data_IF_580057975716
#
_entry.id   IF_580057975716
#
_cell.length_a   1.000
_cell.length_b   1.000
_cell.length_c   1.000
_cell.angle_alpha   90.00
_cell.angle_beta   90.00
_cell.angle_gamma   90.00
#
_symmetry.space_group_name_H-M   'P 1'
#
loop_
_entity.id
_entity.type
_entity.pdbx_description
1 polymer ?
#
# COMPACT_ATOMS: atom_id res chain seq x y z
N UNK A 1 -29.51 -15.71 -1.70
CA UNK A 1 -27.88 -16.87 -1.01
C UNK A 1 -26.82 -15.72 -1.24
N UNK A 2 -26.04 -15.13 -0.19
CA UNK A 2 -24.88 -14.59 -0.25
C UNK A 2 -24.02 -14.76 0.71
N UNK A 3 -23.57 -16.10 0.11
CA UNK A 3 -22.34 -16.63 0.75
C UNK A 3 -21.67 -16.85 0.08
N UNK A 4 -20.38 -15.93 -0.91
CA UNK A 4 -19.04 -15.76 -0.89
C UNK A 4 -18.53 -14.51 -0.96
N UNK A 5 -18.31 -14.08 0.18
CA UNK A 5 -17.12 -12.73 0.11
C UNK A 5 -16.41 -13.14 1.15
N UNK A 6 -15.98 -14.15 2.18
CA UNK A 6 -15.39 -14.12 3.63
C UNK A 6 -14.05 -15.11 3.59
N UNK A 7 -13.57 -15.71 2.30
CA UNK A 7 -12.59 -16.63 1.88
C UNK A 7 -11.25 -15.76 1.57
N UNK A 8 -11.34 -14.64 0.47
CA UNK A 8 -9.86 -14.42 -0.14
C UNK A 8 -9.49 -13.18 0.93
N UNK A 9 -10.43 -12.55 1.74
CA UNK A 9 -10.48 -11.16 2.32
C UNK A 9 -9.68 -11.03 3.85
N UNK A 10 -9.28 -12.17 4.22
CA UNK A 10 -8.96 -13.08 5.69
C UNK A 10 -7.52 -12.10 5.83
N UNK A 11 -6.81 -12.10 5.05
CA UNK A 11 -5.30 -11.45 5.12
C UNK A 11 -5.17 -9.72 5.04
N UNK A 12 -6.18 -9.40 4.72
CA UNK A 12 -6.15 -8.14 4.68
C UNK A 12 -6.16 -7.37 5.94
N UNK A 13 -7.11 -8.03 6.92
CA UNK A 13 -7.77 -7.84 8.31
C UNK A 13 -6.46 -7.65 9.42
N UNK A 14 -5.55 -8.17 9.61
CA UNK A 14 -4.57 -8.10 10.82
C UNK A 14 -3.07 -7.93 10.80
N UNK A 15 -2.77 -6.62 10.09
CA UNK A 15 -1.87 -6.20 10.96
C UNK A 15 -2.13 -5.81 12.16
N UNK A 16 -1.15 -6.04 13.12
CA UNK A 16 -1.23 -5.68 14.72
C UNK A 16 -1.19 -4.56 14.73
N UNK A 17 -1.91 -3.78 15.99
CA UNK A 17 -1.90 -2.21 15.78
C UNK A 17 -0.21 -1.95 16.31
N UNK A 18 0.40 -2.54 16.90
CA UNK A 18 1.73 -2.31 17.01
C UNK A 18 2.77 -2.60 15.68
N UNK A 19 2.24 -2.96 14.46
CA UNK A 19 2.92 -2.96 13.46
C UNK A 19 2.57 -2.29 12.49
N UNK A 20 1.30 -1.36 12.53
CA UNK A 20 1.55 0.06 11.76
C UNK A 20 2.38 0.94 11.63
N UNK A 21 3.08 1.54 13.32
CA UNK A 21 4.04 2.14 13.13
C UNK A 21 5.23 2.13 12.21
N UNK A 22 5.27 0.81 12.29
CA UNK A 22 6.71 0.13 11.64
C UNK A 22 6.26 -0.18 10.13
N UNK A 23 5.21 -0.44 9.85
CA UNK A 23 4.59 -0.55 8.49
C UNK A 23 5.36 0.94 7.82
N UNK A 24 4.63 1.84 8.33
CA UNK A 24 4.49 3.30 7.97
C UNK A 24 6.33 3.91 8.02
N UNK A 25 6.93 3.71 8.63
CA UNK A 25 8.43 3.53 8.67
C UNK A 25 9.07 2.80 7.94
N UNK A 26 8.84 1.62 7.46
CA UNK A 26 9.11 0.59 6.63
C UNK A 26 8.79 1.20 4.73
N UNK A 27 7.09 1.62 4.53
CA UNK A 27 6.86 2.93 3.85
C UNK A 27 7.89 3.72 3.11
N UNK A 28 7.79 4.54 4.55
CA UNK A 28 8.72 6.16 4.49
C UNK A 28 10.27 5.68 3.74
N UNK A 29 10.90 4.20 3.92
CA UNK A 29 11.87 4.12 3.75
C UNK A 29 12.22 4.16 2.34
N UNK A 30 10.93 3.32 2.14
CA UNK A 30 11.11 2.71 0.46
C UNK A 30 10.77 4.05 -0.40
N UNK A 31 9.77 4.76 0.36
CA UNK A 31 9.33 6.02 -0.72
C UNK A 31 11.26 7.01 -0.29
N UNK A 32 11.52 7.37 0.15
CA UNK A 32 12.63 7.93 0.68
C UNK A 32 14.28 7.22 -0.32
N UNK A 33 14.04 6.05 -0.45
CA UNK A 33 15.05 5.77 -1.59
C UNK A 33 14.41 6.06 -2.59
N UNK A 34 13.54 5.91 -2.90
CA UNK A 34 12.74 6.50 -4.59
C UNK A 34 13.31 7.78 -4.84
N UNK A 35 13.34 8.58 -3.80
CA UNK A 35 13.64 10.13 -4.35
C UNK A 35 15.02 10.59 -5.03
N UNK A 36 15.94 9.26 -4.08
CA UNK A 36 17.00 9.49 -4.78
C UNK A 36 17.56 8.67 -5.69
N UNK A 37 16.87 8.14 -6.12
CA UNK A 37 16.53 7.47 -7.77
C UNK A 37 16.73 8.32 -8.99
N UNK A 38 17.81 8.97 -9.58
CA UNK A 38 17.44 9.68 -10.58
C UNK A 38 17.15 8.89 -12.10
N UNK A 39 16.74 7.97 -11.96
CA UNK A 39 15.28 7.19 -13.10
C UNK A 39 14.22 7.71 -13.09
N UNK A 40 13.70 8.15 -11.56
CA UNK A 40 12.09 8.66 -11.85
C UNK A 40 12.13 10.04 -11.81
N UNK A 41 10.94 10.57 -12.30
CA UNK A 41 10.57 11.96 -12.69
C UNK A 41 10.21 12.49 -10.76
N UNK A 42 10.11 13.95 -10.83
CA UNK A 42 9.21 14.41 -10.03
C UNK A 42 8.10 14.48 -10.12
N UNK A 43 6.95 14.21 -11.36
CA UNK A 43 5.95 14.25 -11.32
C UNK A 43 5.43 12.80 -11.44
N UNK A 44 6.72 11.71 -11.68
CA UNK A 44 6.09 10.44 -11.28
C UNK A 44 6.40 10.25 -10.06
N UNK A 45 7.19 11.07 -9.12
CA UNK A 45 7.13 10.75 -7.52
C UNK A 45 6.38 11.41 -7.03
N UNK A 46 5.18 12.67 -7.51
CA UNK A 46 4.33 13.34 -6.79
C UNK A 46 2.86 12.47 -6.35
N UNK A 47 2.64 12.00 -7.05
CA UNK A 47 1.76 10.56 -7.05
C UNK A 47 1.66 9.81 -5.58
N UNK A 48 2.84 9.32 -5.58
CA UNK A 48 3.62 8.32 -4.49
C UNK A 48 3.86 8.96 -3.22
N UNK A 49 4.13 10.27 -3.59
CA UNK A 49 4.15 11.29 -2.22
C UNK A 49 3.14 11.59 -1.10
N UNK A 50 1.61 11.59 -2.28
CA UNK A 50 0.76 11.77 -1.77
C UNK A 50 -0.31 10.13 -0.63
N UNK A 51 0.32 9.47 -1.76
CA UNK A 51 0.32 8.02 -1.09
C UNK A 51 0.75 7.73 -0.11
N UNK A 52 2.09 7.98 -0.05
CA UNK A 52 3.18 7.72 1.17
C UNK A 52 2.31 8.59 2.77
N UNK A 53 1.89 9.74 2.13
CA UNK A 53 1.25 10.70 2.87
C UNK A 53 -0.01 9.60 3.78
N UNK A 54 -0.81 9.55 2.83
CA UNK A 54 -2.03 8.52 2.89
C UNK A 54 -1.79 7.26 3.87
N UNK A 55 -0.51 6.82 4.12
CA UNK A 55 0.13 5.44 4.50
C UNK A 55 0.48 5.85 6.10
N UNK A 56 1.44 6.92 5.89
CA UNK A 56 1.74 7.09 7.11
C UNK A 56 0.87 8.16 7.32
N UNK A 57 -0.23 8.68 7.82
CA UNK A 57 -0.96 9.70 8.45
C UNK A 57 -1.48 8.56 10.01
N UNK A 58 -1.89 9.30 10.94
CA UNK A 58 -2.00 8.59 12.77
C UNK A 58 -3.58 7.49 12.23
N UNK A 59 -4.26 8.25 11.84
CA UNK A 59 -5.39 8.01 11.21
C UNK A 59 -6.15 6.99 10.29
N UNK A 60 -5.31 7.08 9.40
CA UNK A 60 -5.38 5.46 8.45
C UNK A 60 -5.45 4.56 9.04
N UNK A 61 -6.24 3.80 8.26
CA UNK A 61 -6.65 1.68 8.58
C UNK A 61 -5.86 1.57 7.99
N UNK A 62 -5.97 0.04 8.54
CA UNK A 62 -5.37 -1.49 8.40
C UNK A 62 -5.35 -1.47 7.01
N UNK A 63 -6.16 -1.46 6.03
CA UNK A 63 -6.48 -1.19 4.75
C UNK A 63 -6.12 -0.23 3.80
N UNK A 64 -5.97 1.10 4.40
CA UNK A 64 -5.20 2.00 3.72
C UNK A 64 -4.08 1.18 3.56
N UNK A 65 -3.21 1.09 5.12
CA UNK A 65 -1.99 0.68 5.14
C UNK A 65 -1.36 -0.04 3.95
N UNK A 66 -2.28 -1.31 3.97
CA UNK A 66 -2.29 -2.59 3.09
C UNK A 66 -1.86 -2.30 1.78
N UNK A 67 -3.05 -1.53 1.17
CA UNK A 67 -3.21 -1.22 -0.44
C UNK A 67 -2.04 -0.25 -1.03
N UNK A 68 -2.09 1.16 -0.12
CA UNK A 68 -0.80 2.03 -0.18
C UNK A 68 0.42 1.74 -0.03
N UNK A 69 0.79 0.67 0.99
CA UNK A 69 2.07 0.22 1.06
C UNK A 69 2.40 -1.03 0.08
N UNK A 70 1.57 -1.67 -0.25
CA UNK A 70 2.08 -2.13 -1.63
C UNK A 70 2.16 -1.63 -2.49
N UNK A 71 1.16 -0.92 -3.27
CA UNK A 71 1.51 -0.32 -4.29
C UNK A 71 2.89 0.59 -4.19
N UNK A 72 2.77 0.79 -3.54
CA UNK A 72 4.15 2.21 -2.81
C UNK A 72 5.65 0.82 -3.11
N UNK A 73 5.49 -0.18 -2.27
CA UNK A 73 6.44 -1.47 -2.26
C UNK A 73 6.54 -2.05 -3.69
N UNK A 74 5.95 -2.43 -4.19
CA UNK A 74 5.97 -3.21 -5.77
C UNK A 74 6.31 -1.85 -6.48
N UNK A 75 5.75 -0.89 -6.61
CA UNK A 75 6.06 -0.39 -7.94
C UNK A 75 7.81 0.39 -7.87
N UNK A 76 8.03 0.99 -6.04
CA UNK A 76 9.36 1.79 -6.15
C UNK A 76 10.65 1.22 -5.83
N UNK A 77 10.01 -0.47 -5.68
CA UNK A 77 11.15 -1.24 -5.75
C UNK A 77 12.58 -1.64 -6.42
N UNK A 78 11.80 -1.14 -7.79
CA UNK A 78 12.66 -1.49 -9.07
C UNK A 78 13.48 -0.23 -9.65
N UNK A 79 13.01 1.14 -9.22
CA UNK A 79 13.46 2.31 -9.53
C UNK A 79 12.87 2.80 -11.36
N UNK A 80 11.90 2.54 -11.74
CA UNK A 80 11.17 2.61 -13.02
C UNK A 80 10.02 2.33 -12.81
N UNK A 81 9.46 3.35 -13.35
CA UNK A 81 7.49 2.99 -12.89
C UNK A 81 7.09 3.32 -14.70
N UNK A 82 6.22 2.38 -14.66
CA UNK A 82 5.12 2.32 -16.41
C UNK A 82 4.31 3.37 -16.39
N UNK A 83 3.56 3.78 -17.32
CA UNK A 83 2.45 4.46 -17.23
C UNK A 83 1.42 3.41 -16.22
N UNK A 84 1.16 2.16 -16.83
CA UNK A 84 0.01 1.56 -15.95
C UNK A 84 0.63 1.54 -14.22
N UNK A 85 1.76 1.38 -13.46
CA UNK A 85 1.87 1.58 -12.33
C UNK A 85 1.35 2.77 -11.64
N UNK A 86 1.79 4.02 -12.69
CA UNK A 86 1.54 5.25 -11.99
C UNK A 86 -0.14 5.55 -12.22
N UNK A 87 -1.07 5.12 -13.13
CA UNK A 87 -2.89 4.96 -13.03
C UNK A 87 -2.73 4.07 -12.08
N UNK A 88 -2.35 2.87 -11.60
CA UNK A 88 -3.09 2.13 -10.38
C UNK A 88 -2.63 2.97 -9.32
N UNK A 89 -1.61 3.82 -8.88
CA UNK A 89 -1.01 4.61 -7.92
C UNK A 89 -2.31 5.48 -7.96
N UNK A 90 -2.63 6.32 -9.00
CA UNK A 90 -3.55 7.31 -8.73
C UNK A 90 -4.99 6.92 -8.16
N UNK A 91 -5.25 5.65 -9.15
CA UNK A 91 -6.58 5.03 -8.58
C UNK A 91 -6.60 4.78 -7.11
N UNK A 92 -5.77 4.31 -6.41
CA UNK A 92 -5.46 3.93 -5.05
C UNK A 92 -5.58 5.42 -4.21
N UNK A 93 -4.52 6.35 -4.63
CA UNK A 93 -4.38 7.62 -4.04
C UNK A 93 -6.21 8.42 -4.47
N UNK A 94 -6.74 8.15 -5.32
CA UNK A 94 -8.07 8.67 -5.49
C UNK A 94 -9.08 8.32 -4.58
N UNK A 95 -9.03 6.94 -4.08
CA UNK A 95 -9.87 6.19 -3.31
C UNK A 95 -9.55 6.61 -1.75
N UNK A 96 -8.18 6.75 -1.38
CA UNK A 96 -7.68 7.37 -0.05
C UNK A 96 -8.19 8.68 0.31
N UNK A 97 -7.64 9.58 -0.84
CA UNK A 97 -8.40 10.69 -0.89
C UNK A 97 -9.83 11.35 -0.41
N UNK A 98 -10.57 10.47 -1.20
CA UNK A 98 -12.46 10.55 -0.34
C UNK A 98 -12.30 9.86 0.53
N UNK A 99 -11.49 8.64 0.98
CA UNK A 99 -12.08 8.26 1.96
C UNK A 99 -10.82 7.76 3.03
N UNK A 100 -9.85 8.79 3.74
CA UNK A 100 -8.85 8.80 4.71
C UNK A 100 -9.20 7.47 5.42
N UNK A 101 -10.11 7.50 6.12
CA UNK A 101 -10.23 6.35 7.52
C UNK A 101 -10.28 5.07 6.49
N UNK A 102 -10.20 4.90 4.95
CA UNK A 102 -10.39 3.49 4.58
C UNK A 102 -11.67 2.91 4.57
N UNK A 103 -12.48 3.24 3.58
CA UNK A 103 -13.95 3.22 3.21
C UNK A 103 -13.50 1.27 3.25
N UNK A 104 -13.64 0.53 4.32
CA UNK A 104 -13.62 -0.73 4.11
C UNK A 104 -13.95 -1.34 2.86
N UNK A 105 -15.61 -0.72 2.38
CA UNK A 105 -16.21 -1.14 1.22
C UNK A 105 -15.61 -0.66 0.04
N UNK A 106 -15.10 0.25 -0.03
CA UNK A 106 -14.16 0.78 -1.22
C UNK A 106 -13.42 0.40 -1.38
N UNK A 107 -12.32 -0.17 -0.59
CA UNK A 107 -10.89 -0.99 -0.38
C UNK A 107 -11.10 -2.44 -0.77
N UNK A 108 -12.13 -2.92 -0.40
CA UNK A 108 -12.53 -4.46 -0.63
C UNK A 108 -13.03 -4.42 -2.26
N UNK A 109 -13.69 -3.54 -2.74
CA UNK A 109 -14.40 -3.33 -3.98
C UNK A 109 -13.00 -3.08 -5.11
N UNK A 110 -12.28 -2.39 -4.64
CA UNK A 110 -10.84 -2.49 -5.49
C UNK A 110 -10.23 -3.47 -5.15
N UNK A 111 -9.79 -4.15 -4.45
CA UNK A 111 -9.07 -5.53 -4.13
C UNK A 111 -10.11 -6.79 -4.88
N UNK A 112 -11.40 -6.93 -4.98
CA UNK A 112 -12.20 -7.84 -5.52
C UNK A 112 -12.23 -7.68 -7.42
N UNK A 113 -11.88 -6.00 -7.52
CA UNK A 113 -11.75 -5.91 -9.45
C UNK A 113 -10.42 -6.34 -9.69
N UNK A 114 -9.12 -6.12 -8.66
CA UNK A 114 -7.98 -5.92 -9.05
C UNK A 114 -7.46 -7.13 -7.93
N UNK A 115 -7.80 -8.53 -8.48
CA UNK A 115 -7.13 -9.79 -7.82
C UNK A 115 -5.74 -9.81 -7.20
N UNK A 116 -4.84 -9.36 -8.20
CA UNK A 116 -3.36 -8.90 -7.99
C UNK A 116 -2.98 -8.28 -6.82
N UNK A 117 -3.85 -7.78 -6.64
CA UNK A 117 -3.31 -6.62 -5.24
C UNK A 117 -3.41 -7.57 -3.95
N UNK A 118 -4.32 -8.55 -3.62
CA UNK A 118 -4.15 -9.41 -2.94
C UNK A 118 -2.84 -10.12 -2.87
N UNK A 119 -2.11 -10.44 -4.48
CA UNK A 119 -0.74 -11.10 -3.64
C UNK A 119 0.00 -10.19 -3.34
N UNK A 120 -0.10 -8.69 -3.79
CA UNK A 120 0.73 -7.59 -3.82
C UNK A 120 1.17 -7.70 -2.29
N UNK A 121 -0.57 -7.22 -1.43
CA UNK A 121 -0.61 -7.27 0.04
C UNK A 121 -0.24 -8.30 0.99
N UNK A 122 -0.21 -9.22 0.06
CA UNK A 122 0.38 -10.52 0.41
C UNK A 122 1.73 -10.76 0.96
N UNK A 123 3.06 -10.38 -0.20
CA UNK A 123 4.11 -9.96 -0.18
C UNK A 123 4.69 -8.71 0.79
N UNK A 124 3.56 -7.86 0.31
CA UNK A 124 4.37 -6.63 1.27
C UNK A 124 4.11 -6.91 2.84
N UNK A 125 3.33 -7.51 3.44
CA UNK A 125 2.83 -7.94 4.96
C UNK A 125 4.01 -9.23 5.18
N UNK A 126 4.21 -9.99 4.20
CA UNK A 126 5.43 -10.88 4.48
C UNK A 126 6.51 -10.48 5.12
N UNK A 127 6.95 -9.40 3.93
CA UNK A 127 8.89 -8.77 3.50
C UNK A 127 8.43 -7.73 4.70
N UNK A 128 7.39 -7.09 5.08
CA UNK A 128 7.26 -6.14 6.81
C UNK A 128 7.63 -7.46 7.69
N UNK A 129 6.76 -8.41 7.88
CA UNK A 129 7.13 -9.37 9.06
C UNK A 129 8.53 -9.81 8.82
N UNK A 130 9.10 -10.09 7.98
CA UNK A 130 10.52 -10.84 7.68
C UNK A 130 11.40 -9.56 8.30
N UNK A 131 11.38 -8.15 7.82
CA UNK A 131 12.37 -7.46 8.00
C UNK A 131 12.11 -6.55 9.44
N UNK A 132 11.02 -7.34 10.27
CA UNK A 132 10.97 -6.98 11.78
C UNK A 132 11.56 -8.10 12.88
N UNK A 133 11.40 -9.02 12.22
CA UNK A 133 12.08 -10.01 12.75
C UNK A 133 13.78 -10.06 12.71
N UNK A 134 14.14 -9.29 11.72
CA UNK A 134 15.99 -9.20 12.01
C UNK A 134 16.45 -8.06 12.77
N UNK A 135 14.78 -7.09 13.08
CA UNK A 135 15.75 -6.03 13.98
C UNK A 135 15.42 -5.85 15.26
N UNK A 136 15.99 -6.87 16.27
CA UNK A 136 15.68 -7.71 17.37
C UNK A 136 17.50 -7.73 17.50
#
# INVERSE_FOLDING_TARGET
MVIVVAIGVLALVVLPKRILPKARVFVDGVYAKAEENKNLTKEQLAVYGELATFVSAPESSVFAVNIGGATLYDHLKDGTLSEEEIKEAEAVRDILAKDPAGGVISMLTYVQAHPEMQKRINTFTRDLTLAMAETK
#
